data_IF_252945594324
#
_entry.id   IF_252945594324
#
_cell.length_a   1.000
_cell.length_b   1.000
_cell.length_c   1.000
_cell.angle_alpha   90.00
_cell.angle_beta   90.00
_cell.angle_gamma   90.00
#
_symmetry.space_group_name_H-M   'P 1'
#
loop_
_entity.id
_entity.type
_entity.pdbx_description
1 polymer ?
#
# COMPACT_ATOMS: atom_id res chain seq x y z
N UNK A 1 -12.10 -6.10 10.56
CA UNK A 1 -12.87 -6.44 9.30
C UNK A 1 -12.92 -7.36 8.34
N UNK A 2 -12.09 -7.37 7.49
CA UNK A 2 -12.04 -8.68 6.34
C UNK A 2 -12.26 -9.74 7.10
N UNK A 3 -11.36 -10.37 8.30
CA UNK A 3 -10.89 -11.38 9.04
C UNK A 3 -12.55 -11.93 9.98
N UNK A 4 -13.54 -11.01 9.94
CA UNK A 4 -14.44 -11.11 10.79
C UNK A 4 -15.76 -11.20 9.86
N UNK A 5 -15.38 -11.18 8.64
CA UNK A 5 -16.83 -11.10 7.87
C UNK A 5 -17.33 -9.44 7.68
N UNK A 6 -17.37 -8.65 8.25
CA UNK A 6 -17.96 -6.97 8.36
C UNK A 6 -17.39 -6.59 6.78
N UNK A 7 -18.67 -5.33 6.81
CA UNK A 7 -18.32 -4.42 5.20
C UNK A 7 -16.76 -4.07 5.27
N UNK A 8 -16.34 -4.02 4.19
CA UNK A 8 -15.12 -3.72 3.92
C UNK A 8 -15.40 -2.48 2.99
N UNK A 9 -14.27 -1.34 3.00
CA UNK A 9 -14.38 -0.17 2.05
C UNK A 9 -13.99 -0.86 0.56
N UNK A 10 -14.50 -0.31 -0.21
CA UNK A 10 -14.31 -0.73 -1.84
C UNK A 10 -13.04 -0.44 -2.14
N UNK A 11 -12.80 0.26 -2.08
CA UNK A 11 -11.14 0.58 -2.29
C UNK A 11 -10.05 1.09 -1.10
N UNK A 12 -8.47 0.70 -0.99
CA UNK A 12 -7.90 0.86 0.12
C UNK A 12 -6.63 1.33 -1.11
N UNK A 13 -6.11 2.29 -0.33
CA UNK A 13 -4.77 3.25 -1.21
C UNK A 13 -3.81 3.39 -0.03
N UNK A 14 -2.58 2.45 -0.10
CA UNK A 14 -1.44 2.70 0.80
C UNK A 14 -0.29 3.60 0.21
N UNK A 15 0.00 4.66 0.72
CA UNK A 15 0.99 5.59 0.16
C UNK A 15 2.46 5.98 0.96
N UNK A 16 3.09 5.84 0.67
CA UNK A 16 5.04 6.14 1.29
C UNK A 16 4.71 5.32 2.79
N UNK A 17 4.16 3.82 2.80
CA UNK A 17 4.01 3.36 3.82
C UNK A 17 5.18 2.09 4.37
N UNK A 18 5.91 1.62 5.39
CA UNK A 18 6.93 0.72 5.56
C UNK A 18 5.95 -0.88 5.43
N UNK A 19 5.72 -0.78 4.60
CA UNK A 19 5.17 -2.34 4.79
C UNK A 19 6.22 -3.18 4.73
N UNK A 20 6.61 -3.39 4.19
CA UNK A 20 8.11 -4.14 4.24
C UNK A 20 9.27 -3.33 4.02
N UNK A 21 10.00 -2.82 5.35
CA UNK A 21 10.95 -1.94 5.73
C UNK A 21 12.34 -2.46 5.14
N UNK A 22 12.42 -3.77 4.95
CA UNK A 22 13.21 -4.20 4.38
C UNK A 22 14.03 -4.22 2.85
N UNK A 23 12.42 -3.37 2.08
CA UNK A 23 12.81 -3.57 0.41
C UNK A 23 13.38 -2.00 0.48
N UNK A 24 14.75 -1.56 -0.16
CA UNK A 24 15.43 -0.54 -0.22
C UNK A 24 15.38 0.51 0.98
N UNK A 25 16.24 -0.61 2.43
CA UNK A 25 16.02 0.34 3.28
C UNK A 25 16.57 1.72 3.45
N UNK A 26 16.27 3.04 3.69
CA UNK A 26 16.24 4.04 3.89
C UNK A 26 17.34 4.04 4.95
N UNK A 27 18.02 5.64 5.52
CA UNK A 27 19.23 5.42 6.84
C UNK A 27 18.20 5.65 7.70
N UNK A 28 17.27 6.19 7.81
CA UNK A 28 16.35 5.59 8.88
C UNK A 28 15.79 4.35 9.29
N UNK A 29 15.69 3.37 8.22
CA UNK A 29 15.13 2.18 8.35
C UNK A 29 16.51 1.41 8.93
N UNK A 30 17.85 1.87 8.57
CA UNK A 30 18.59 0.65 8.98
C UNK A 30 18.94 1.64 10.41
N UNK A 31 18.89 2.70 10.70
CA UNK A 31 19.01 2.97 12.26
C UNK A 31 18.35 2.21 13.42
N UNK A 32 16.26 1.97 12.64
CA UNK A 32 16.15 1.13 13.43
C UNK A 32 16.45 0.05 13.26
N UNK A 33 16.98 -0.62 12.18
CA UNK A 33 17.27 -2.04 12.64
C UNK A 33 18.56 -2.75 13.03
N UNK A 34 19.45 -1.50 13.32
CA UNK A 34 20.92 -1.50 13.76
C UNK A 34 21.00 -1.45 15.29
N UNK A 35 20.04 -0.55 16.13
CA UNK A 35 20.11 -0.11 17.71
C UNK A 35 19.01 -0.87 17.99
N UNK A 36 19.09 -1.36 19.02
CA UNK A 36 18.82 -1.66 20.12
C UNK A 36 17.52 -1.41 20.33
N UNK A 37 16.30 -1.94 20.96
CA UNK A 37 15.31 -1.48 21.64
C UNK A 37 15.60 -0.34 22.91
N UNK A 38 16.50 -0.58 23.93
CA UNK A 38 16.85 -0.27 24.62
C UNK A 38 18.03 0.67 24.77
N UNK A 39 18.51 1.18 23.63
CA UNK A 39 19.17 2.35 22.86
C UNK A 39 18.08 3.43 22.50
N UNK A 40 16.93 2.98 21.86
CA UNK A 40 15.73 3.86 21.68
C UNK A 40 15.06 4.37 22.64
N UNK A 41 14.80 3.48 24.08
CA UNK A 41 14.49 3.79 25.09
C UNK A 41 15.40 5.03 25.74
N UNK A 42 16.44 4.60 25.96
CA UNK A 42 17.32 5.54 26.66
C UNK A 42 17.91 7.17 25.93
N UNK A 43 17.78 6.70 24.68
CA UNK A 43 18.21 8.13 23.92
C UNK A 43 17.56 8.82 23.12
N UNK A 44 16.09 8.58 23.11
CA UNK A 44 15.03 9.16 21.93
C UNK A 44 13.90 9.39 23.17
N UNK A 45 13.58 8.73 23.76
CA UNK A 45 12.56 8.72 24.82
C UNK A 45 13.48 9.78 26.26
N UNK A 46 11.76 10.40 26.23
CA UNK A 46 12.30 11.84 27.38
C UNK A 46 10.67 11.91 28.49
N UNK A 47 11.07 12.67 29.48
CA UNK A 47 9.56 12.67 30.58
C UNK A 47 9.30 14.30 29.64
N UNK A 48 8.13 14.85 29.94
CA UNK A 48 7.66 16.02 29.59
C UNK A 48 7.64 16.72 30.90
N UNK A 49 8.17 17.92 31.00
CA UNK A 49 8.99 18.99 32.16
C UNK A 49 7.55 19.18 32.81
N UNK A 50 7.77 19.63 34.29
CA UNK A 50 7.30 20.18 35.11
C UNK A 50 5.64 21.17 34.72
N UNK A 51 6.86 22.14 34.10
CA UNK A 51 5.89 23.09 33.43
C UNK A 51 4.90 22.95 32.34
N UNK A 52 4.87 21.78 31.71
CA UNK A 52 4.26 21.78 30.51
C UNK A 52 3.25 20.83 30.62
N UNK A 53 1.65 21.15 30.26
CA UNK A 53 0.81 20.20 29.91
C UNK A 53 1.55 18.79 29.75
N UNK A 54 0.55 17.67 30.81
CA UNK A 54 1.39 16.38 30.42
C UNK A 54 2.47 15.92 31.05
N UNK A 55 3.11 16.85 31.95
CA UNK A 55 3.90 16.57 32.79
C UNK A 55 4.33 15.57 33.34
N UNK A 56 5.42 14.79 33.16
CA UNK A 56 5.95 13.45 33.77
C UNK A 56 5.28 12.68 32.66
N UNK A 57 4.43 12.71 31.67
CA UNK A 57 4.62 11.45 30.49
C UNK A 57 5.79 11.33 29.63
N UNK A 58 5.72 9.93 29.27
CA UNK A 58 7.36 9.57 28.64
C UNK A 58 7.09 9.95 27.03
N UNK A 59 7.87 10.28 26.14
CA UNK A 59 7.01 10.54 24.68
C UNK A 59 8.55 10.79 24.24
N UNK A 60 8.64 10.20 23.10
CA UNK A 60 9.46 10.87 21.72
C UNK A 60 9.20 12.62 21.58
N UNK A 61 10.40 13.42 21.99
CA UNK A 61 9.43 14.81 21.82
C UNK A 61 9.69 15.04 20.24
N UNK A 62 8.84 16.18 20.18
CA UNK A 62 8.55 16.94 18.65
C UNK A 62 9.95 17.47 18.05
N UNK A 63 10.71 18.00 18.62
CA UNK A 63 11.50 18.78 18.57
C UNK A 63 13.16 17.69 18.28
N UNK A 64 13.20 16.36 19.05
CA UNK A 64 13.87 15.55 18.45
C UNK A 64 13.93 14.90 16.92
N UNK A 65 12.38 14.50 16.90
CA UNK A 65 11.56 13.63 15.37
C UNK A 65 12.13 14.81 14.33
N UNK A 66 12.16 16.32 15.02
CA UNK A 66 12.47 17.71 13.51
C UNK A 66 13.79 17.40 13.59
N UNK A 67 14.73 17.27 14.65
CA UNK A 67 15.86 16.98 14.44
C UNK A 67 16.51 15.63 13.58
N UNK A 68 15.52 15.20 13.92
CA UNK A 68 15.56 13.75 13.16
C UNK A 68 15.39 14.16 11.33
N UNK A 69 14.45 14.60 11.08
CA UNK A 69 13.79 15.07 9.84
C UNK A 69 14.71 15.63 8.71
N UNK A 70 15.53 17.09 9.56
CA UNK A 70 16.41 17.44 9.24
C UNK A 70 17.75 16.75 8.31
N UNK A 71 18.32 16.09 10.03
CA UNK A 71 19.54 15.24 9.65
C UNK A 71 19.46 14.28 8.18
N UNK A 72 17.83 13.90 8.07
CA UNK A 72 18.08 12.76 7.00
C UNK A 72 18.61 13.69 5.41
N UNK A 73 18.12 14.78 5.29
CA UNK A 73 18.93 15.28 3.73
C UNK A 73 19.03 17.24 4.59
N UNK A 74 19.92 17.52 4.91
CA UNK A 74 20.65 18.65 5.64
C UNK A 74 20.80 19.88 4.42
N UNK A 75 21.19 19.47 3.40
CA UNK A 75 21.46 20.13 2.35
C UNK A 75 20.15 20.84 1.57
N UNK A 76 19.16 20.17 1.40
CA UNK A 76 17.73 20.28 1.07
C UNK A 76 17.38 21.29 1.66
N UNK A 77 17.74 21.40 2.75
CA UNK A 77 17.14 22.14 3.86
C UNK A 77 17.63 23.38 4.46
N UNK A 78 19.24 23.43 4.07
CA UNK A 78 19.96 24.35 3.89
C UNK A 78 19.53 25.14 2.48
N UNK A 79 19.48 24.60 1.89
CA UNK A 79 19.19 24.94 -0.08
C UNK A 79 17.50 25.97 -0.11
N UNK A 80 17.25 25.44 0.53
CA UNK A 80 15.13 26.19 0.23
C UNK A 80 15.37 26.99 1.39
N UNK A 81 16.16 27.26 2.48
CA UNK A 81 16.39 28.56 3.57
C UNK A 81 17.16 29.71 3.08
N UNK A 82 18.36 29.06 2.27
CA UNK A 82 19.11 30.28 1.13
C UNK A 82 18.38 30.30 -0.24
N UNK A 83 17.38 29.46 -0.47
CA UNK A 83 16.53 29.87 -2.33
C UNK A 83 15.33 31.17 -1.49
N UNK A 84 14.48 30.91 0.12
CA UNK A 84 13.38 31.64 0.81
C UNK A 84 14.66 33.56 0.79
N UNK A 85 16.05 33.42 1.57
CA UNK A 85 16.53 34.31 1.46
C UNK A 85 16.58 35.59 0.29
N UNK A 86 16.97 34.35 -1.19
CA UNK A 86 16.77 35.20 -2.09
C UNK A 86 15.43 35.78 -2.86
N UNK A 87 14.38 34.77 -2.75
CA UNK A 87 13.01 35.51 -3.03
C UNK A 87 12.12 36.36 -2.13
N UNK A 88 12.99 36.32 -0.79
CA UNK A 88 12.45 37.87 -0.06
C UNK A 88 13.45 38.91 -0.68
N UNK A 89 14.25 39.16 -1.13
CA UNK A 89 15.33 39.82 -1.83
C UNK A 89 14.72 40.56 -2.89
N UNK A 90 13.97 39.31 -3.46
CA UNK A 90 13.83 39.75 -4.81
C UNK A 90 12.25 40.28 -5.27
N UNK A 91 11.57 40.75 -3.79
CA UNK A 91 10.01 40.56 -3.58
C UNK A 91 9.04 39.62 -3.98
N UNK A 92 9.98 38.34 -4.74
CA UNK A 92 8.55 37.06 -4.85
C UNK A 92 8.03 36.62 -3.41
N UNK A 93 6.53 37.24 -3.23
CA UNK A 93 5.57 37.36 -2.35
C UNK A 93 5.00 35.48 -2.45
N UNK A 94 4.61 35.34 -3.46
CA UNK A 94 4.32 33.99 -3.64
C UNK A 94 4.93 32.93 -3.31
N UNK A 95 6.39 32.79 -3.64
CA UNK A 95 7.51 31.84 -2.99
C UNK A 95 7.61 32.07 -1.70
N UNK A 96 7.51 33.08 -1.29
CA UNK A 96 7.86 32.95 0.33
C UNK A 96 6.78 33.16 0.93
N UNK A 97 5.85 32.72 0.72
CA UNK A 97 4.18 32.32 1.18
C UNK A 97 4.10 31.06 1.11
N UNK A 98 5.08 30.70 0.06
CA UNK A 98 4.81 29.24 -0.07
C UNK A 98 5.92 28.18 0.91
N UNK A 99 6.83 28.62 1.01
CA UNK A 99 8.30 28.03 2.12
C UNK A 99 7.70 28.72 2.94
N UNK A 100 7.14 29.47 3.80
CA UNK A 100 6.75 29.93 5.31
C UNK A 100 5.23 28.63 5.19
N UNK A 101 4.59 28.41 4.83
CA UNK A 101 3.68 27.78 4.88
C UNK A 101 3.85 26.36 5.14
N UNK A 102 5.04 25.90 4.22
CA UNK A 102 5.81 24.34 3.97
C UNK A 102 6.36 24.52 5.50
N UNK A 103 7.39 25.10 5.97
CA UNK A 103 8.21 24.93 6.96
C UNK A 103 7.18 25.23 8.42
N UNK A 104 6.49 25.96 8.17
CA UNK A 104 4.88 26.54 9.62
C UNK A 104 4.81 25.16 9.34
N UNK A 105 3.92 24.36 8.42
CA UNK A 105 3.49 22.45 8.77
C UNK A 105 4.38 21.84 8.98
N UNK A 106 5.89 22.05 8.66
CA UNK A 106 6.89 21.18 8.85
C UNK A 106 7.45 20.47 10.46
N UNK A 107 7.46 22.00 10.80
CA UNK A 107 7.86 22.29 12.35
C UNK A 107 6.52 22.50 13.20
N UNK A 108 4.96 21.68 12.74
CA UNK A 108 4.46 21.72 13.60
C UNK A 108 4.13 19.79 14.23
N UNK A 109 5.83 19.48 14.28
CA UNK A 109 5.96 18.10 15.09
C UNK A 109 5.39 18.04 16.58
N UNK A 110 4.24 16.80 17.41
CA UNK A 110 3.88 16.83 18.10
C UNK A 110 4.84 15.89 18.90
N UNK A 111 4.59 15.87 20.05
CA UNK A 111 5.10 14.62 21.13
C UNK A 111 4.68 13.45 20.94
N UNK A 112 5.33 12.16 20.54
CA UNK A 112 4.19 11.17 20.47
C UNK A 112 4.45 10.51 21.99
N UNK A 113 3.59 9.78 22.17
CA UNK A 113 3.35 8.30 22.75
C UNK A 113 5.40 7.46 23.17
N UNK A 114 5.62 7.22 24.00
CA UNK A 114 6.68 6.31 23.90
C UNK A 114 6.23 5.33 24.16
N UNK A 115 5.12 4.65 24.56
CA UNK A 115 4.89 3.37 23.96
C UNK A 115 4.30 3.07 22.60
N UNK A 116 3.88 3.88 21.72
CA UNK A 116 3.49 4.26 20.62
C UNK A 116 4.76 3.70 19.82
N UNK A 117 5.90 4.66 19.72
CA UNK A 117 7.02 4.98 19.22
C UNK A 117 7.59 3.49 19.36
N UNK A 118 8.03 2.82 20.57
CA UNK A 118 8.85 1.77 21.35
C UNK A 118 7.72 0.87 20.22
N UNK A 119 6.90 0.69 20.51
CA UNK A 119 5.88 -0.54 19.53
C UNK A 119 6.28 -0.51 18.04
N UNK A 120 6.18 1.10 17.71
CA UNK A 120 6.45 0.49 16.03
C UNK A 120 7.82 0.43 15.47
N UNK A 121 8.54 0.93 16.05
CA UNK A 121 10.25 0.43 16.18
C UNK A 121 10.08 -1.64 16.18
N UNK A 122 10.12 -1.52 17.09
CA UNK A 122 9.97 -3.12 17.22
C UNK A 122 9.06 -3.96 16.07
N UNK A 123 8.11 -3.58 16.00
CA UNK A 123 6.83 -3.78 15.29
C UNK A 123 7.20 -3.84 13.96
N UNK A 124 7.11 -2.99 13.47
CA UNK A 124 7.55 -3.10 12.15
C UNK A 124 8.94 -2.52 11.40
N UNK A 125 10.07 -2.30 12.39
CA UNK A 125 11.38 -2.09 11.98
C UNK A 125 12.26 -3.12 12.47
N UNK A 126 12.19 -3.59 13.47
CA UNK A 126 13.06 -5.03 13.69
C UNK A 126 12.46 -6.30 14.08
N UNK A 127 10.98 -6.91 14.16
CA UNK A 127 10.42 -7.97 14.32
C UNK A 127 9.82 -8.10 12.74
N UNK A 128 9.06 -7.15 12.32
CA UNK A 128 8.55 -7.21 10.60
C UNK A 128 7.18 -8.07 11.11
N UNK A 129 6.59 -7.66 12.13
CA UNK A 129 5.48 -8.87 12.57
C UNK A 129 4.60 -9.39 11.55
N UNK A 130 4.21 -7.54 10.31
CA UNK A 130 3.59 -7.59 9.27
C UNK A 130 3.21 -8.83 8.60
N UNK A 131 4.69 -8.61 8.13
CA UNK A 131 5.61 -9.34 6.72
C UNK A 131 5.76 -10.91 7.26
N UNK A 132 5.98 -10.99 8.29
CA UNK A 132 6.05 -12.73 8.77
C UNK A 132 4.63 -12.95 9.33
N UNK A 133 3.96 -12.50 8.88
CA UNK A 133 2.00 -12.67 9.31
C UNK A 133 2.50 -13.20 10.88
N UNK A 134 3.15 -12.79 11.99
CA UNK A 134 3.26 -12.83 13.05
C UNK A 134 2.55 -11.34 14.58
N UNK A 135 1.57 -10.80 13.54
CA UNK A 135 1.62 -9.52 14.15
C UNK A 135 0.15 -9.73 15.17
N UNK A 136 0.27 -9.58 16.32
CA UNK A 136 -1.31 -9.88 16.78
C UNK A 136 -1.50 -8.61 17.30
N UNK A 137 -2.87 -8.12 17.89
CA UNK A 137 -3.65 -7.17 18.05
C UNK A 137 -4.58 -7.60 19.14
N UNK A 138 -4.69 -6.72 20.01
CA UNK A 138 -5.83 -6.73 20.85
C UNK A 138 -7.25 -6.41 20.12
N UNK A 139 -8.09 -7.18 20.22
CA UNK A 139 -9.72 -6.96 19.81
C UNK A 139 -10.45 -6.44 20.90
N UNK A 140 -11.75 -5.97 20.70
CA UNK A 140 -12.84 -5.75 21.35
C UNK A 140 -13.11 -6.31 22.54
N UNK A 141 -12.89 -7.01 22.94
CA UNK A 141 -12.76 -8.35 24.48
C UNK A 141 -11.80 -8.25 24.53
N UNK A 142 -10.26 -7.70 24.25
CA UNK A 142 -9.19 -7.40 25.11
C UNK A 142 -8.05 -8.72 25.11
N UNK A 143 -8.82 -9.69 24.08
CA UNK A 143 -8.00 -10.86 23.65
C UNK A 143 -7.32 -10.52 22.32
N UNK A 144 -5.90 -10.97 22.09
CA UNK A 144 -4.98 -11.43 20.79
C UNK A 144 -5.93 -12.20 19.86
N UNK A 145 -5.30 -11.00 18.90
CA UNK A 145 -6.38 -11.73 17.19
C UNK A 145 -5.05 -11.46 16.14
N UNK A 146 -4.72 -12.26 15.73
CA UNK A 146 -3.99 -12.30 14.22
C UNK A 146 -4.06 -11.42 13.22
N UNK A 147 -3.25 -10.55 12.77
CA UNK A 147 -3.29 -9.58 11.55
C UNK A 147 -3.28 -10.50 10.53
N UNK A 148 -4.39 -10.72 9.19
CA UNK A 148 -4.36 -11.23 8.33
C UNK A 148 -4.78 -10.32 6.88
N UNK A 149 -3.75 -10.24 6.51
CA UNK A 149 -4.11 -9.46 5.14
C UNK A 149 -4.19 -10.17 4.17
N UNK A 150 -4.28 -11.72 4.05
CA UNK A 150 -4.66 -12.53 2.85
C UNK A 150 -6.30 -12.42 2.99
N UNK A 151 -6.88 -12.20 4.04
CA UNK A 151 -8.65 -11.71 4.16
C UNK A 151 -9.36 -11.20 3.75
N UNK A 152 -8.12 -10.11 3.14
CA UNK A 152 -8.86 -8.75 2.55
C UNK A 152 -9.15 -9.10 0.93
N UNK A 153 -10.39 -9.51 0.19
CA UNK A 153 -10.46 -10.23 -1.09
C UNK A 153 -11.59 -8.89 -1.76
N UNK A 154 -12.58 -8.73 -0.83
CA UNK A 154 -13.06 -7.55 -1.93
C UNK A 154 -12.99 -6.12 -2.14
N UNK A 155 -11.56 -5.44 -1.36
CA UNK A 155 -11.52 -4.00 -1.81
C UNK A 155 -10.26 -4.47 -2.51
N UNK A 156 -10.37 -3.67 -3.32
CA UNK A 156 -9.08 -2.95 -4.42
C UNK A 156 -8.11 -2.50 -4.06
N UNK A 157 -6.69 -3.04 -4.09
CA UNK A 157 -5.86 -2.39 -3.26
C UNK A 157 -4.75 -1.42 -4.77
N UNK A 158 -4.56 -0.14 -4.34
CA UNK A 158 -4.03 0.56 -4.09
C UNK A 158 -2.65 1.10 -4.24
N UNK A 159 -1.30 1.47 -4.61
CA UNK A 159 0.04 1.55 -3.70
C UNK A 159 0.70 2.77 -4.29
N UNK A 160 1.14 3.25 -3.48
CA UNK A 160 1.95 4.46 -4.22
C UNK A 160 2.63 4.97 -3.35
N UNK A 161 3.96 4.93 -4.29
CA UNK A 161 5.37 5.21 -3.66
C UNK A 161 6.57 6.50 -4.52
N UNK A 162 7.03 6.87 -4.06
CA UNK A 162 8.02 7.99 -4.73
C UNK A 162 9.61 6.97 -5.16
N UNK A 163 9.93 7.39 -6.36
CA UNK A 163 11.08 6.93 -6.77
C UNK A 163 12.07 6.97 -5.86
N UNK A 164 12.22 8.71 -5.17
CA UNK A 164 13.21 9.42 -4.70
C UNK A 164 12.81 9.09 -2.95
N UNK A 165 11.76 8.54 -2.70
CA UNK A 165 11.51 8.22 -1.21
C UNK A 165 13.03 7.99 -0.02
N UNK A 166 13.20 8.69 0.69
CA UNK A 166 13.92 8.83 1.51
C UNK A 166 13.75 8.43 3.19
N UNK A 167 12.66 8.67 3.60
CA UNK A 167 11.66 7.74 4.15
C UNK A 167 11.02 6.01 4.29
N UNK A 168 10.35 5.73 2.92
CA UNK A 168 9.80 4.60 2.64
C UNK A 168 10.43 4.33 1.62
N UNK A 169 11.57 3.53 1.41
CA UNK A 169 12.29 3.51 0.54
C UNK A 169 11.21 2.23 -0.73
N UNK A 170 11.54 2.26 -2.15
CA UNK A 170 11.13 1.92 -3.45
C UNK A 170 10.98 0.41 -2.80
N UNK A 171 9.80 -0.42 -3.09
CA UNK A 171 9.05 -1.33 -2.88
C UNK A 171 8.52 -1.62 -1.61
N UNK A 172 8.80 -0.39 -0.36
CA UNK A 172 8.08 -1.11 0.94
C UNK A 172 6.62 -0.78 0.86
N UNK A 173 5.87 0.19 0.27
CA UNK A 173 4.79 -0.09 0.36
C UNK A 173 3.85 -0.83 -0.62
N UNK A 174 4.78 -0.91 -1.76
CA UNK A 174 4.57 -2.01 -2.92
C UNK A 174 4.11 -3.93 -2.39
N UNK A 175 5.03 -4.22 -1.24
CA UNK A 175 5.48 -5.08 -0.37
C UNK A 175 3.60 -5.77 -0.10
N UNK A 176 2.52 -4.89 0.33
CA UNK A 176 1.63 -4.56 0.79
C UNK A 176 0.54 -6.00 -0.47
N UNK A 177 0.82 -5.97 -1.88
CA UNK A 177 0.20 -6.85 -2.99
C UNK A 177 0.73 -7.82 -2.58
N UNK A 178 1.80 -8.36 -1.91
CA UNK A 178 2.15 -9.61 -1.49
C UNK A 178 1.49 -10.35 -0.37
N UNK A 179 0.97 -9.50 0.22
CA UNK A 179 0.38 -9.67 1.72
C UNK A 179 -1.23 -10.05 1.39
N UNK A 180 -1.94 -9.13 0.70
CA UNK A 180 -2.96 -9.16 -0.06
C UNK A 180 -3.23 -10.50 -0.92
N UNK A 181 -2.69 -11.55 -0.94
CA UNK A 181 -2.94 -12.76 -2.50
C UNK A 181 -4.04 -13.21 -2.38
N UNK A 182 -4.89 -13.03 -1.39
CA UNK A 182 -6.45 -13.06 -2.16
C UNK A 182 -7.29 -11.89 -2.88
N UNK A 183 -6.70 -10.73 -2.84
CA UNK A 183 -7.31 -9.72 -3.62
C UNK A 183 -7.30 -10.16 -5.40
N UNK A 184 -8.04 -10.38 -5.72
CA UNK A 184 -7.92 -10.25 -7.37
C UNK A 184 -6.54 -9.36 -8.54
N UNK A 185 -6.21 -9.85 -9.01
CA UNK A 185 -5.08 -9.05 -9.94
C UNK A 185 -5.83 -7.69 -10.28
N UNK A 186 -7.10 -8.09 -11.43
CA UNK A 186 -7.54 -7.18 -11.67
C UNK A 186 -8.17 -5.67 -10.74
N UNK A 187 -7.68 -5.79 -9.62
CA UNK A 187 -8.03 -4.80 -8.31
C UNK A 187 -6.85 -4.01 -7.74
N UNK A 188 -6.22 -4.73 -8.21
CA UNK A 188 -4.54 -4.40 -7.70
C UNK A 188 -4.30 -3.26 -8.47
N UNK A 189 -3.45 -2.13 -8.16
CA UNK A 189 -2.55 -1.38 -8.64
C UNK A 189 -1.73 -0.48 -8.08
N UNK A 190 -0.27 -0.66 -8.83
CA UNK A 190 0.78 0.21 -8.34
C UNK A 190 1.38 1.40 -8.95
N UNK A 191 1.79 2.72 -8.48
CA UNK A 191 2.37 3.84 -9.08
C UNK A 191 3.44 3.73 -7.93
N UNK A 192 4.70 3.75 -8.79
CA UNK A 192 5.81 4.45 -8.44
C UNK A 192 5.91 5.67 -9.43
N UNK A 193 6.31 7.09 -8.40
CA UNK A 193 6.23 8.59 -8.73
C UNK A 193 7.15 8.76 -9.09
N UNK A 194 8.09 8.65 -10.64
CA UNK A 194 9.26 9.19 -11.11
C UNK A 194 9.86 10.46 -10.44
N UNK A 195 10.88 10.94 -9.54
CA UNK A 195 11.39 12.24 -9.57
C UNK A 195 10.79 12.52 -8.06
N UNK A 196 10.09 11.54 -7.42
CA UNK A 196 9.18 12.18 -6.28
C UNK A 196 9.98 11.80 -4.94
N UNK A 197 10.20 12.62 -4.00
CA UNK A 197 10.09 12.08 -2.85
C UNK A 197 8.85 12.24 -2.10
N UNK A 198 9.44 11.60 -0.76
CA UNK A 198 8.19 11.24 0.40
C UNK A 198 7.06 12.20 0.23
N UNK A 199 7.24 13.77 0.65
CA UNK A 199 6.22 14.63 0.43
C UNK A 199 5.73 14.92 -0.71
N UNK A 200 6.16 15.02 -2.05
CA UNK A 200 5.79 14.81 -3.43
C UNK A 200 4.35 13.87 -3.90
N UNK A 201 4.82 12.39 -3.02
CA UNK A 201 3.14 11.61 -3.26
C UNK A 201 2.54 12.11 -2.55
N UNK A 202 2.35 13.06 -1.47
CA UNK A 202 1.04 13.47 -0.80
C UNK A 202 0.49 14.78 -1.19
N UNK A 203 1.65 15.84 -1.76
CA UNK A 203 1.38 17.61 -2.27
C UNK A 203 2.10 17.99 -3.29
N UNK A 204 1.79 19.53 -3.88
CA UNK A 204 2.51 19.86 -4.98
C UNK A 204 2.39 19.41 -6.34
N UNK A 205 2.87 19.58 -7.38
CA UNK A 205 3.17 19.67 -8.49
C UNK A 205 2.62 17.92 -8.48
N UNK A 206 3.91 16.96 -8.26
CA UNK A 206 3.17 15.65 -8.73
C UNK A 206 2.25 15.08 -8.23
N UNK A 207 1.83 15.62 -7.02
CA UNK A 207 0.56 15.08 -6.46
C UNK A 207 -0.17 15.60 -7.36
N UNK A 208 -0.39 16.90 -7.65
CA UNK A 208 -1.68 17.18 -8.83
C UNK A 208 -1.67 16.19 -10.13
N UNK A 209 -0.37 16.50 -10.84
CA UNK A 209 -0.06 15.78 -11.99
C UNK A 209 -0.53 14.57 -12.27
N UNK A 210 0.21 13.87 -11.66
CA UNK A 210 0.52 12.38 -11.85
C UNK A 210 -0.57 11.57 -10.45
N UNK A 211 -0.16 11.73 -9.74
CA UNK A 211 -0.99 11.10 -7.80
C UNK A 211 -2.30 11.30 -7.83
N UNK A 212 -3.27 12.03 -7.88
CA UNK A 212 -4.16 11.98 -7.82
C UNK A 212 -5.38 11.87 -8.68
N UNK A 213 -4.88 12.04 -10.07
CA UNK A 213 -5.48 11.71 -11.25
C UNK A 213 -6.14 10.23 -11.07
N UNK A 214 -4.66 9.74 -10.69
CA UNK A 214 -4.84 7.85 -10.56
C UNK A 214 -5.82 7.66 -8.95
N UNK A 215 -5.43 8.19 -8.28
CA UNK A 215 -5.99 7.77 -7.32
C UNK A 215 -7.55 7.86 -8.04
N UNK A 216 -8.39 9.09 -8.22
CA UNK A 216 -9.15 9.37 -8.31
C UNK A 216 -10.14 8.30 -9.18
N UNK A 217 -9.34 7.94 -10.38
CA UNK A 217 -9.46 7.12 -11.18
C UNK A 217 -9.92 5.63 -10.30
N UNK A 218 -8.85 5.32 -9.77
CA UNK A 218 -8.97 4.19 -9.00
C UNK A 218 -10.29 4.06 -8.00
N UNK A 219 -10.73 5.06 -7.62
CA UNK A 219 -11.43 4.92 -6.65
C UNK A 219 -12.62 4.88 -7.79
N UNK A 220 -13.07 5.90 -8.98
CA UNK A 220 -14.29 5.86 -9.76
C UNK A 220 -14.24 4.36 -10.20
N UNK A 221 -13.19 3.68 -10.85
CA UNK A 221 -13.13 1.97 -11.17
C UNK A 221 -14.11 1.36 -10.07
N UNK A 222 -13.65 1.74 -8.66
CA UNK A 222 -13.85 0.56 -7.61
C UNK A 222 -15.20 1.11 -7.39
N UNK A 223 -15.99 2.20 -7.24
CA UNK A 223 -17.80 2.48 -7.50
C UNK A 223 -18.11 2.14 -8.54
N UNK A 224 -17.78 1.84 -9.36
CA UNK A 224 -18.40 1.61 -11.42
C UNK A 224 -18.59 -0.35 -10.82
N UNK A 225 -17.65 -0.38 -10.32
CA UNK A 225 -17.56 -2.39 -10.19
C UNK A 225 -18.64 -2.72 -9.09
N UNK A 226 -18.85 -1.87 -8.01
CA UNK A 226 -20.14 -1.88 -7.06
C UNK A 226 -21.03 -1.92 -7.84
N UNK A 227 -21.56 -0.78 -8.72
CA UNK A 227 -22.50 -0.19 -9.93
C UNK A 227 -23.06 -1.72 -10.16
N UNK A 228 -22.22 -2.44 -10.78
CA UNK A 228 -22.56 -3.62 -11.86
C UNK A 228 -22.63 -4.57 -11.49
N UNK A 229 -21.90 -4.98 -10.06
CA UNK A 229 -22.45 -6.04 -9.37
C UNK A 229 -24.01 -5.85 -8.49
N UNK A 230 -24.74 -4.82 -8.34
CA UNK A 230 -25.69 -4.41 -7.46
C UNK A 230 -26.79 -4.61 -8.47
N UNK A 231 -26.45 -4.04 -10.19
CA UNK A 231 -27.14 -3.83 -11.35
C UNK A 231 -28.20 -5.46 -11.18
N UNK A 232 -29.43 -5.58 -11.31
CA UNK A 232 -29.87 -7.00 -11.59
C UNK A 232 -29.88 -7.24 -12.70
N UNK A 233 -29.74 -8.49 -12.71
CA UNK A 233 -28.87 -9.44 -14.03
C UNK A 233 -30.13 -9.36 -15.02
N UNK A 234 -30.14 -8.37 -16.52
CA UNK A 234 -30.49 -8.49 -17.00
C UNK A 234 -30.81 -9.85 -17.64
N UNK A 235 -32.40 -10.30 -17.39
CA UNK A 235 -32.39 -11.45 -18.13
C UNK A 235 -32.42 -11.29 -19.24
N UNK A 236 -31.85 -12.39 -19.95
CA UNK A 236 -31.55 -12.60 -21.26
C UNK A 236 -32.84 -13.39 -21.78
N UNK A 237 -33.83 -12.70 -22.26
CA UNK A 237 -34.88 -13.33 -23.22
C UNK A 237 -34.38 -14.36 -23.82
N UNK A 238 -34.23 -15.81 -23.54
CA UNK A 238 -34.09 -16.84 -24.31
C UNK A 238 -35.30 -16.92 -25.33
N UNK A 239 -35.10 -17.00 -26.37
CA UNK A 239 -35.82 -17.08 -27.54
C UNK A 239 -36.57 -18.71 -27.45
N UNK A 240 -37.56 -18.50 -27.70
CA UNK A 240 -37.93 -20.30 -27.00
C UNK A 240 -37.75 -20.77 -28.75
N UNK A 241 -37.36 -21.65 -29.25
CA UNK A 241 -37.37 -21.82 -30.01
C UNK A 241 -38.95 -23.02 -30.60
N UNK A 242 -39.06 -22.00 -32.05
CA UNK A 242 -40.43 -22.40 -32.74
C UNK A 242 -40.63 -23.74 -32.94
N UNK A 243 -41.33 -24.34 -32.56
CA UNK A 243 -41.55 -25.96 -33.02
C UNK A 243 -42.41 -25.76 -34.79
N UNK A 244 -41.34 -26.02 -35.59
CA UNK A 244 -41.93 -26.73 -36.60
C UNK A 244 -42.27 -28.08 -36.79
N UNK A 245 -43.83 -28.41 -36.65
CA UNK A 245 -44.16 -29.70 -37.11
C UNK A 245 -43.82 -29.85 -38.63
N UNK A 246 -42.69 -31.30 -38.42
CA UNK A 246 -42.89 -32.08 -39.86
C UNK A 246 -43.30 -33.60 -39.71
N UNK A 247 -44.27 -34.16 -40.57
CA UNK A 247 -44.70 -35.54 -40.56
C UNK A 247 -44.28 -36.47 -40.99
N UNK A 248 -44.11 -37.50 -40.37
CA UNK A 248 -43.48 -38.62 -41.13
C UNK A 248 -43.46 -39.08 -42.14
N UNK A 249 -42.78 -39.80 -42.60
CA UNK A 249 -42.52 -40.76 -43.99
C UNK A 249 -41.35 -41.77 -43.24
N UNK A 250 -41.91 -43.19 -43.48
CA UNK A 250 -41.31 -44.21 -43.31
C UNK A 250 -40.43 -44.90 -44.28
N UNK A 251 -39.21 -45.14 -44.37
CA UNK A 251 -38.64 -46.91 -44.88
C UNK A 251 -37.22 -46.71 -44.98
N UNK A 252 -37.46 -47.73 -44.13
CA UNK A 252 -36.19 -49.44 -44.60
C UNK A 252 -34.77 -49.03 -44.97
N UNK A 253 -34.49 -50.37 -43.98
CA UNK A 253 -33.29 -50.97 -43.92
C UNK A 253 -32.23 -50.64 -44.78
N UNK A 254 -30.71 -50.92 -44.08
CA UNK A 254 -29.46 -52.05 -44.10
C UNK A 254 -28.59 -51.61 -43.29
N UNK A 255 -28.18 -52.86 -43.04
CA UNK A 255 -26.89 -53.17 -42.36
C UNK A 255 -25.96 -54.27 -43.14
N UNK A 256 -24.55 -54.21 -43.30
CA UNK A 256 -23.28 -53.66 -42.33
C UNK A 256 -22.01 -53.61 -43.39
N UNK A 257 -21.18 -53.61 -42.37
CA UNK A 257 -20.35 -54.43 -42.22
C UNK A 257 -18.60 -53.69 -42.17
N UNK A 258 -18.08 -54.10 -40.90
CA UNK A 258 -16.50 -54.03 -40.02
C UNK A 258 -15.77 -53.98 -41.21
N UNK A 259 -14.53 -53.20 -40.29
CA UNK A 259 -13.08 -53.58 -40.32
C UNK A 259 -11.83 -52.98 -40.06
N UNK A 260 -11.64 -52.87 -38.57
CA UNK A 260 -10.05 -53.46 -38.22
C UNK A 260 -9.31 -52.23 -38.25
N UNK A 261 -8.64 -52.14 -37.43
CA UNK A 261 -7.20 -51.65 -36.95
C UNK A 261 -6.14 -51.99 -37.70
N UNK A 262 -4.39 -52.13 -38.36
CA UNK A 262 -4.04 -51.74 -36.68
C UNK A 262 -2.80 -50.95 -36.11
N UNK A 263 -2.49 -50.58 -35.10
CA UNK A 263 -1.25 -50.97 -34.64
C UNK A 263 0.29 -51.02 -34.66
N UNK A 264 0.72 -49.81 -34.82
CA UNK A 264 2.54 -50.09 -34.06
C UNK A 264 2.90 -48.95 -34.19
N UNK A 265 3.91 -48.34 -33.88
CA UNK A 265 5.48 -49.15 -32.60
C UNK A 265 6.27 -48.22 -32.40
N UNK A 266 6.64 -47.60 -31.14
CA UNK A 266 8.37 -47.99 -31.13
C UNK A 266 8.91 -46.59 -31.50
N UNK A 267 9.42 -46.24 -30.68
CA UNK A 267 11.09 -46.00 -29.58
C UNK A 267 11.95 -45.04 -30.44
N UNK A 268 12.54 -44.87 -29.01
CA UNK A 268 13.98 -44.37 -29.06
C UNK A 268 14.51 -43.36 -29.63
N UNK A 269 15.51 -42.52 -29.07
CA UNK A 269 15.98 -42.55 -28.04
C UNK A 269 17.18 -40.99 -27.69
N UNK A 270 17.56 -41.20 -26.39
CA UNK A 270 18.49 -40.41 -25.77
C UNK A 270 19.61 -39.71 -26.42
N UNK A 271 19.97 -38.09 -25.73
CA UNK A 271 21.04 -37.66 -25.46
C UNK A 271 21.95 -36.78 -25.89
N UNK A 272 21.97 -35.94 -24.67
CA UNK A 272 23.65 -34.84 -24.46
C UNK A 272 23.60 -34.02 -25.32
N UNK A 273 23.84 -32.83 -24.42
CA UNK A 273 23.76 -31.83 -24.40
C UNK A 273 23.39 -30.45 -23.42
#
# INVERSE_FOLDING_TARGET
>A
MASRGEKTPLTMTMMGGPIDARKSPTAVNNLAMNKSHNWFENNVIFRVPGNFPGAGRRVYPGFMQHAGFVAMNPDRHAKSHYDYFKDLIKGDGASVEAHRKFYDEYNAVLDMDANYYLETIRTVFQEFKLVHGSWDVLNLKGQPERVRPQDIRTTALMTVEGELDDISGSGQTAAAHDLCTQIDKSMKQHLEVEGAGHYGIFSGRRWRDAVYPQVKAFIAKGQARLEQESAPAKRSKSAAPATKSVRAATKTAARPTASRSPRKSAARSAKMG
#
